data_IF_068088167236
#
_entry.id   IF_068088167236
#
_cell.length_a   1.000
_cell.length_b   1.000
_cell.length_c   1.000
_cell.angle_alpha   90.00
_cell.angle_beta   90.00
_cell.angle_gamma   90.00
#
_symmetry.space_group_name_H-M   'P 1'
#
loop_
_entity.id
_entity.type
_entity.pdbx_description
1 polymer ?
#
# COMPACT_ATOMS: atom_id res chain seq x y z
N UNK A 1 -15.72 13.78 -13.08
CA UNK A 1 -15.62 12.79 -12.13
C UNK A 1 -13.88 12.26 -12.29
N UNK A 2 -12.93 12.73 -11.48
CA UNK A 2 -11.17 12.93 -11.55
C UNK A 2 -10.92 11.25 -11.12
N UNK A 3 -10.87 10.51 -12.19
CA UNK A 3 -10.44 9.20 -12.38
C UNK A 3 -9.18 9.23 -11.56
N UNK A 4 -8.92 8.10 -10.59
CA UNK A 4 -7.70 8.14 -10.05
C UNK A 4 -6.54 7.57 -10.80
N UNK A 5 -5.31 8.26 -11.49
CA UNK A 5 -4.16 8.09 -12.02
C UNK A 5 -3.72 7.56 -11.46
N UNK A 6 -2.54 5.89 -12.27
CA UNK A 6 -1.68 5.14 -11.44
C UNK A 6 -0.04 5.21 -12.02
N UNK A 7 0.83 5.50 -11.43
CA UNK A 7 2.02 5.35 -12.65
C UNK A 7 3.23 4.06 -11.68
N UNK A 8 3.05 3.00 -12.18
CA UNK A 8 4.19 2.29 -12.10
C UNK A 8 5.50 2.06 -11.37
N UNK A 9 5.81 2.38 -11.14
CA UNK A 9 7.34 2.30 -10.26
C UNK A 9 8.19 1.20 -9.46
N UNK A 10 9.38 0.97 -9.78
CA UNK A 10 9.94 0.29 -9.48
C UNK A 10 9.88 -0.04 -7.97
N UNK A 11 9.82 -0.76 -7.02
CA UNK A 11 9.61 -1.10 -5.45
C UNK A 11 11.03 -0.67 -4.61
N UNK A 12 11.68 -0.69 -5.06
CA UNK A 12 13.10 0.31 -4.67
C UNK A 12 12.85 1.55 -4.60
N UNK A 13 12.89 2.26 -5.67
CA UNK A 13 12.58 3.74 -6.03
C UNK A 13 11.43 4.21 -5.31
N UNK A 14 10.12 3.55 -5.14
CA UNK A 14 9.23 3.85 -3.79
C UNK A 14 9.64 3.82 -2.51
N UNK A 15 10.14 2.72 -2.23
CA UNK A 15 11.19 2.71 -0.74
C UNK A 15 11.81 3.62 -0.44
N UNK A 16 12.57 4.38 -1.29
CA UNK A 16 13.33 5.56 -1.10
C UNK A 16 12.92 7.00 -1.05
N UNK A 17 11.62 6.93 -1.51
CA UNK A 17 10.90 8.36 -1.59
C UNK A 17 10.11 7.81 -0.23
N UNK A 18 9.64 7.02 -0.12
CA UNK A 18 8.17 7.05 1.08
C UNK A 18 9.68 7.36 2.08
N UNK A 19 10.30 6.36 2.62
CA UNK A 19 11.51 6.28 3.28
C UNK A 19 11.39 5.42 4.52
N UNK A 20 12.66 4.89 5.36
CA UNK A 20 12.50 4.28 6.49
C UNK A 20 11.23 4.53 7.58
N UNK A 21 10.90 5.72 7.79
CA UNK A 21 9.77 5.94 9.16
C UNK A 21 9.17 5.47 8.65
N UNK A 22 8.18 5.20 7.53
CA UNK A 22 6.65 4.36 7.44
C UNK A 22 6.78 3.25 6.16
N UNK A 23 7.79 2.50 6.49
CA UNK A 23 7.87 1.07 5.94
C UNK A 23 9.45 0.28 6.23
N UNK A 24 8.96 -1.06 7.31
CA UNK A 24 7.24 -1.60 7.14
C UNK A 24 6.24 -0.96 8.37
N UNK A 25 5.42 -0.84 7.71
CA UNK A 25 4.37 -0.46 8.91
C UNK A 25 4.48 -1.76 9.99
N UNK A 26 3.35 -0.68 10.88
CA UNK A 26 3.01 -1.43 12.08
C UNK A 26 1.98 -2.29 12.08
N UNK A 27 1.53 -3.95 12.73
CA UNK A 27 0.62 -4.39 12.96
C UNK A 27 -0.30 -3.60 13.12
N UNK A 28 -1.68 -4.12 12.47
CA UNK A 28 -2.65 -3.15 12.80
C UNK A 28 -2.80 -1.79 12.33
N UNK A 29 -1.65 -0.92 12.00
CA UNK A 29 -1.66 0.40 11.16
C UNK A 29 -2.58 0.04 9.64
N UNK A 30 -3.60 1.36 9.09
CA UNK A 30 -4.43 1.44 8.56
C UNK A 30 -3.41 0.73 7.13
N UNK A 31 -4.18 0.19 6.31
CA UNK A 31 -4.12 -0.36 4.76
C UNK A 31 -4.98 -0.41 4.02
N UNK A 32 -4.68 0.30 2.74
CA UNK A 32 -5.86 0.71 1.77
C UNK A 32 -5.38 -0.03 0.68
N UNK A 33 -5.82 -1.49 0.46
CA UNK A 33 -5.38 -1.84 -0.66
C UNK A 33 -6.45 -1.91 -1.98
N UNK A 34 -5.72 -1.45 -3.37
CA UNK A 34 -6.01 -1.01 -4.52
C UNK A 34 -6.85 -2.32 -4.98
N UNK A 35 -7.98 -1.78 -6.08
CA UNK A 35 -8.26 -2.60 -6.86
C UNK A 35 -7.53 -3.67 -7.28
N UNK A 36 -7.65 -4.86 -8.01
CA UNK A 36 -6.66 -5.86 -9.15
C UNK A 36 -6.87 -4.61 -10.43
N UNK A 37 -7.88 -3.82 -10.93
CA UNK A 37 -8.02 -3.25 -12.22
C UNK A 37 -7.01 -2.45 -12.19
N UNK A 38 -6.59 -1.87 -11.13
CA UNK A 38 -5.73 -0.66 -10.97
C UNK A 38 -3.98 -0.93 -11.62
N UNK A 39 -3.85 -2.67 -11.95
CA UNK A 39 -2.81 -2.71 -12.54
C UNK A 39 -1.40 -2.50 -11.76
N UNK A 40 -0.91 -2.33 -11.02
CA UNK A 40 -0.26 -2.06 -9.90
C UNK A 40 0.36 -2.71 -8.84
N UNK A 41 1.72 -3.21 -8.65
CA UNK A 41 1.88 -3.47 -7.23
C UNK A 41 2.84 -2.62 -6.78
N UNK A 42 3.26 -1.59 -7.51
CA UNK A 42 4.64 -0.32 -6.88
C UNK A 42 4.49 0.82 -7.69
N UNK A 43 4.83 1.43 -6.79
CA UNK A 43 4.44 3.03 -7.99
C UNK A 43 3.77 4.03 -6.82
N UNK A 44 3.12 5.10 -7.33
CA UNK A 44 1.85 5.76 -6.73
C UNK A 44 0.57 5.67 -7.69
N UNK A 45 -0.51 6.37 -6.57
CA UNK A 45 -1.62 7.03 -7.06
C UNK A 45 -2.17 8.11 -6.81
N UNK A 46 -2.28 8.94 -7.69
CA UNK A 46 -2.86 10.00 -7.64
C UNK A 46 -4.44 10.94 -8.06
N UNK A 47 -4.80 11.40 -6.78
CA UNK A 47 -6.45 11.41 -6.41
C UNK A 47 -6.43 12.53 -6.95
N UNK A 48 -7.65 13.19 -6.66
CA UNK A 48 -7.93 14.47 -7.14
C UNK A 48 -9.30 15.04 -6.11
N UNK A 49 -9.73 15.05 -5.17
CA UNK A 49 -10.66 15.83 -3.84
C UNK A 49 -11.93 16.56 -4.53
N UNK A 50 -11.31 17.27 -5.47
CA UNK A 50 -12.32 18.26 -6.21
C UNK A 50 -11.60 18.72 -7.50
N UNK A 51 -12.61 18.77 -8.47
CA UNK A 51 -12.37 18.92 -10.13
C UNK A 51 -11.56 20.48 -9.94
N UNK A 52 -10.77 20.51 -10.63
CA UNK A 52 -9.81 21.55 -10.95
C UNK A 52 -9.06 22.40 -9.79
N UNK A 53 -8.87 21.52 -8.38
CA UNK A 53 -7.69 21.80 -7.66
C UNK A 53 -6.70 20.39 -7.94
N UNK A 54 -5.60 21.19 -6.94
CA UNK A 54 -4.41 20.66 -6.87
C UNK A 54 -4.81 19.20 -6.19
N UNK A 55 -4.64 17.86 -7.13
CA UNK A 55 -4.21 16.69 -6.31
C UNK A 55 -3.13 16.00 -5.18
N UNK A 56 -3.42 15.03 -4.83
CA UNK A 56 -2.76 14.57 -3.37
C UNK A 56 -2.04 13.22 -4.31
N UNK A 57 -0.82 12.93 -4.13
CA UNK A 57 -0.18 11.70 -4.60
C UNK A 57 0.55 10.91 -3.23
N UNK A 58 -0.12 9.57 -3.74
CA UNK A 58 0.30 8.68 -2.67
C UNK A 58 1.24 7.53 -3.01
N UNK A 59 1.94 6.80 -2.19
CA UNK A 59 3.24 5.63 -2.39
C UNK A 59 2.33 4.66 -2.42
N UNK A 60 2.46 3.65 -3.29
CA UNK A 60 1.79 2.14 -3.22
C UNK A 60 2.95 1.06 -3.45
N UNK A 61 2.93 0.18 -2.29
CA UNK A 61 3.53 -0.91 -2.24
C UNK A 61 3.07 -2.06 -1.99
N UNK A 62 2.97 -3.23 -2.72
CA UNK A 62 2.81 -4.28 -2.88
C UNK A 62 1.39 -4.55 -3.25
N UNK A 63 0.32 -3.51 -4.05
CA UNK A 63 -0.74 -3.33 -4.25
C UNK A 63 -1.23 -2.23 -3.15
N UNK A 64 -0.35 -1.94 -1.97
CA UNK A 64 -1.33 -1.07 -0.88
C UNK A 64 -0.69 0.25 -0.77
N UNK A 65 -1.63 0.94 0.02
CA UNK A 65 -1.76 2.11 -0.18
C UNK A 65 -1.22 2.59 1.74
N UNK A 66 0.24 2.67 2.43
CA UNK A 66 0.13 2.59 4.09
C UNK A 66 0.01 4.27 4.53
N UNK A 67 0.37 4.76 5.79
CA UNK A 67 0.65 5.69 6.22
C UNK A 67 1.98 6.45 5.85
N UNK A 68 2.05 7.46 5.47
CA UNK A 68 3.20 8.14 4.94
C UNK A 68 3.17 9.74 5.19
N UNK A 69 4.12 10.82 4.59
CA UNK A 69 3.76 11.43 5.02
C UNK A 69 2.48 13.12 4.74
N UNK A 70 1.63 12.55 3.98
CA UNK A 70 0.15 12.55 3.12
C UNK A 70 -0.93 12.68 4.54
N UNK A 71 -0.65 11.49 5.47
CA UNK A 71 -1.39 11.33 6.25
C UNK A 71 -1.63 9.71 6.51
N UNK A 72 -2.27 9.36 6.71
CA UNK A 72 -2.97 7.53 6.99
C UNK A 72 -4.52 7.37 6.33
N UNK A 73 -4.11 6.47 5.24
CA UNK A 73 -5.25 5.71 4.70
C UNK A 73 -6.64 6.23 6.02
N UNK A 74 -7.70 6.62 5.35
CA UNK A 74 -8.90 6.11 5.54
C UNK A 74 -10.04 6.50 4.96
N UNK A 75 -11.32 6.68 5.02
CA UNK A 75 -12.47 6.11 4.62
C UNK A 75 -12.27 7.07 3.45
N UNK A 76 -12.43 8.82 3.68
CA UNK A 76 -12.16 9.13 2.82
C UNK A 76 -11.20 9.02 1.41
N UNK A 77 -10.28 8.60 1.51
CA UNK A 77 -9.02 8.64 0.89
C UNK A 77 -9.99 7.29 -0.02
N UNK A 78 -10.46 5.87 0.30
CA UNK A 78 -11.01 5.08 -0.09
C UNK A 78 -11.94 5.14 -0.90
N UNK A 79 -12.82 6.19 -0.57
CA UNK A 79 -14.29 6.81 -1.68
C UNK A 79 -13.54 7.31 -2.86
N UNK A 80 -11.96 7.90 -2.64
CA UNK A 80 -11.33 8.68 -4.14
C UNK A 80 -10.60 7.85 -4.73
N UNK A 81 -10.57 6.06 -4.73
CA UNK A 81 -10.26 4.99 -5.07
C UNK A 81 -11.36 3.98 -5.53
N UNK A 82 -12.47 4.41 -6.25
CA UNK A 82 -13.59 3.03 -6.45
C UNK A 82 -13.05 1.82 -6.53
N UNK A 83 -13.60 0.79 -5.97
CA UNK A 83 -13.12 -0.75 -5.48
C UNK A 83 -11.67 -0.79 -5.16
N UNK A 84 -11.00 -0.22 -4.18
CA UNK A 84 -10.10 0.02 -2.98
C UNK A 84 -11.22 -0.68 -1.64
N UNK A 85 -9.59 -1.13 -0.63
CA UNK A 85 -10.36 -2.06 0.38
C UNK A 85 -9.54 -1.32 1.64
N UNK A 86 -10.25 -0.49 2.66
CA UNK A 86 -9.61 -0.36 3.65
C UNK A 86 -9.90 -1.92 4.80
N UNK A 87 -8.28 -1.56 5.33
CA UNK A 87 -8.23 -3.04 6.24
C UNK A 87 -7.24 -2.13 7.26
N UNK A 88 -6.86 -3.08 7.57
CA UNK A 88 -5.28 -3.10 8.81
C UNK A 88 -4.64 -4.26 8.43
N UNK A 89 -3.07 -3.08 8.05
CA UNK A 89 -1.78 -4.03 7.85
C UNK A 89 -1.11 -5.19 8.87
N UNK A 90 -1.65 -6.30 8.18
CA UNK A 90 -0.98 -7.50 9.24
C UNK A 90 0.25 -8.41 8.21
N UNK A 91 1.74 -8.31 9.06
CA UNK A 91 2.40 -8.61 8.95
C UNK A 91 2.53 -10.37 8.34
N UNK A 92 2.58 -11.12 6.97
CA UNK A 92 1.57 -11.95 6.31
C UNK A 92 2.28 -13.53 7.25
N UNK A 93 0.85 -14.13 7.48
CA UNK A 93 1.31 -15.51 7.74
C UNK A 93 1.47 -16.37 6.81
N UNK A 94 2.37 -15.97 6.06
CA UNK A 94 3.01 -16.34 4.38
C UNK A 94 4.65 -17.02 4.46
N UNK A 95 4.52 -17.28 6.04
CA UNK A 95 6.46 -17.90 5.92
C UNK A 95 6.19 -19.15 7.48
N UNK A 96 5.01 -19.74 6.99
CA UNK A 96 4.72 -20.86 7.73
C UNK A 96 4.78 -22.48 7.39
N UNK A 97 5.83 -22.66 6.44
CA UNK A 97 6.11 -23.94 6.07
C UNK A 97 7.56 -23.86 5.77
N UNK A 98 8.54 -23.87 6.71
CA UNK A 98 10.01 -24.98 6.61
C UNK A 98 10.72 -25.02 8.01
N UNK A 99 10.03 -25.61 9.22
CA UNK A 99 10.96 -25.57 10.39
C UNK A 99 10.37 -27.09 10.79
N UNK A 100 10.19 -28.16 9.66
CA UNK A 100 9.77 -29.43 10.24
C UNK A 100 11.52 -29.97 9.62
N UNK A 101 12.20 -30.19 10.26
CA UNK A 101 13.58 -31.26 10.01
C UNK A 101 14.05 -31.17 11.60
N UNK A 102 13.50 -31.52 12.79
CA UNK A 102 14.25 -32.63 13.36
C UNK A 102 13.98 -33.52 13.43
N UNK A 103 14.78 -34.88 12.44
CA UNK A 103 15.11 -35.82 13.75
C UNK A 103 16.68 -36.35 13.82
N UNK A 104 17.06 -36.92 15.13
CA UNK A 104 17.86 -37.70 15.78
C UNK A 104 19.49 -37.15 15.15
N UNK A 105 20.27 -36.66 15.50
CA UNK A 105 21.30 -37.37 15.56
C UNK A 105 22.05 -37.70 17.13
N UNK A 106 21.93 -38.64 17.88
CA UNK A 106 22.84 -40.42 18.19
C UNK A 106 23.31 -38.78 19.43
#
# INVERSE_FOLDING_TARGET
MTDPSYVSMDRGDVLAVLGRQYWPPETGDPELRLPDAAGIDCGAVGVYPVEGQPGYLWWVLDACVYRQAQGTPDEALAALIPGSVLGSYQPGEGEGIAAAARPDQH
#
